data_IF_889007422414
#
_entry.id   IF_889007422414
#
_cell.length_a   1.000
_cell.length_b   1.000
_cell.length_c   1.000
_cell.angle_alpha   90.00
_cell.angle_beta   90.00
_cell.angle_gamma   90.00
#
_symmetry.space_group_name_H-M   'P 1'
#
loop_
_entity.id
_entity.type
_entity.pdbx_description
1 polymer ?
#
# COMPACT_ATOMS: atom_id res chain seq x y z
N UNK A 1 -8.23 2.89 12.97
CA UNK A 1 -6.78 1.92 12.86
C UNK A 1 -5.82 2.30 12.33
N UNK A 2 -4.58 2.03 13.20
CA UNK A 2 -3.25 2.09 12.82
C UNK A 2 -2.70 1.94 11.27
N UNK A 3 -2.20 2.67 10.58
CA UNK A 3 -1.08 1.91 9.43
C UNK A 3 0.12 2.28 9.66
N UNK A 4 0.65 0.92 9.22
CA UNK A 4 2.37 1.64 8.72
C UNK A 4 2.64 1.27 7.56
N UNK A 5 3.73 1.81 6.91
CA UNK A 5 3.86 1.70 5.66
C UNK A 5 5.12 0.18 5.50
N UNK A 6 4.49 -0.13 4.73
CA UNK A 6 5.70 -1.69 4.24
C UNK A 6 6.39 -1.73 2.70
N UNK A 7 7.53 -1.57 2.85
CA UNK A 7 8.26 -1.81 1.48
C UNK A 7 8.30 -3.54 1.22
N UNK A 8 7.36 -3.49 -0.13
CA UNK A 8 6.92 -4.98 -0.52
C UNK A 8 8.03 -5.03 -1.81
N UNK A 9 7.95 -6.44 -1.80
CA UNK A 9 8.50 -7.17 -3.39
C UNK A 9 7.12 -8.13 -3.98
N UNK A 10 7.18 -7.35 -5.26
CA UNK A 10 5.92 -8.29 -5.95
C UNK A 10 6.65 -9.68 -6.14
N UNK A 11 5.90 -10.81 -5.82
CA UNK A 11 6.76 -12.24 -5.88
C UNK A 11 5.54 -13.33 -6.76
N UNK A 12 4.90 -12.37 -7.67
CA UNK A 12 3.97 -13.32 -8.31
C UNK A 12 2.87 -12.80 -8.68
N UNK A 13 1.87 -13.72 -9.40
CA UNK A 13 0.42 -13.69 -8.90
C UNK A 13 -0.06 -14.88 -8.43
N UNK A 14 -1.07 -14.74 -7.48
CA UNK A 14 -1.73 -15.78 -7.25
C UNK A 14 -3.68 -15.84 -7.17
N UNK A 15 -4.81 -16.67 -7.95
CA UNK A 15 -5.94 -16.29 -7.83
C UNK A 15 -5.77 -15.17 -8.39
N UNK A 16 -5.67 -14.76 -9.44
CA UNK A 16 -5.45 -13.32 -10.57
C UNK A 16 -5.61 -11.91 -9.56
N UNK A 17 -4.92 -12.09 -8.21
CA UNK A 17 -4.22 -11.08 -7.57
C UNK A 17 -2.54 -11.04 -7.47
N UNK A 18 -2.23 -9.67 -7.57
CA UNK A 18 -0.67 -9.69 -7.12
C UNK A 18 -0.09 -9.90 -5.75
N UNK A 19 0.91 -11.20 -5.64
CA UNK A 19 1.29 -11.52 -4.76
C UNK A 19 2.62 -10.74 -4.06
N UNK A 20 2.66 -9.97 -2.93
CA UNK A 20 3.38 -8.92 -2.48
C UNK A 20 3.92 -9.58 -1.15
N UNK A 21 4.93 -9.82 -1.12
CA UNK A 21 5.80 -10.07 0.26
C UNK A 21 6.50 -8.93 0.81
N UNK A 22 6.23 -8.73 2.36
CA UNK A 22 6.82 -7.58 2.60
C UNK A 22 8.40 -7.93 3.01
N UNK A 23 8.93 -7.29 2.53
CA UNK A 23 11.01 -6.98 2.65
C UNK A 23 11.31 -7.40 4.22
N UNK A 24 10.64 -6.60 5.21
CA UNK A 24 10.36 -6.50 6.59
C UNK A 24 10.79 -4.81 6.99
N UNK A 25 11.45 -3.80 5.88
CA UNK A 25 11.51 -2.81 6.37
C UNK A 25 9.83 -1.88 6.26
N UNK A 26 9.95 -1.64 7.56
CA UNK A 26 8.35 -0.88 7.77
C UNK A 26 9.36 0.49 7.88
N UNK A 27 7.74 1.85 7.33
CA UNK A 27 8.27 2.89 6.62
C UNK A 27 7.64 3.57 7.86
N UNK A 28 6.92 4.99 7.08
CA UNK A 28 6.35 5.60 7.50
C UNK A 28 5.21 5.44 8.68
N UNK A 29 4.87 5.62 9.86
CA UNK A 29 3.77 5.24 10.46
C UNK A 29 2.55 6.17 10.84
N UNK A 30 1.14 5.78 10.02
CA UNK A 30 0.14 6.47 10.16
C UNK A 30 -0.78 6.57 11.30
N UNK A 31 -1.63 6.98 11.94
CA UNK A 31 -2.55 6.89 13.13
C UNK A 31 -3.58 6.59 12.38
N UNK A 32 -3.77 6.85 10.95
CA UNK A 32 -5.26 6.80 10.61
C UNK A 32 -4.75 6.19 8.48
N UNK A 33 -4.87 4.99 7.90
CA UNK A 33 -4.30 5.29 6.64
C UNK A 33 -4.95 6.32 5.87
N UNK A 34 -5.74 6.50 6.20
CA UNK A 34 -6.70 8.34 5.57
C UNK A 34 -5.98 9.43 5.64
N UNK A 35 -5.08 9.39 6.99
CA UNK A 35 -4.15 10.63 6.76
C UNK A 35 -2.99 10.90 5.84
N UNK A 36 -2.96 9.71 5.42
CA UNK A 36 -1.88 9.83 4.38
C UNK A 36 -2.56 9.64 3.17
N UNK A 37 -3.47 9.42 2.56
CA UNK A 37 -4.98 9.61 1.44
C UNK A 37 -4.96 10.80 1.67
N UNK A 38 -5.23 11.73 2.26
CA UNK A 38 -5.96 13.18 2.50
C UNK A 38 -4.49 13.39 2.49
N UNK A 39 -3.11 13.23 2.52
CA UNK A 39 -2.34 14.28 2.08
C UNK A 39 -1.72 14.16 0.89
N UNK A 40 -1.49 13.19 0.34
CA UNK A 40 -1.42 12.69 -0.92
C UNK A 40 -2.81 13.86 -1.68
N UNK A 41 -3.89 13.71 -1.72
CA UNK A 41 -4.58 14.26 -2.30
C UNK A 41 -4.64 15.48 -2.52
N UNK A 42 -4.51 16.02 -0.70
CA UNK A 42 -3.78 17.49 -0.63
C UNK A 42 -2.49 17.95 -1.20
N UNK A 43 -1.83 16.98 -1.49
CA UNK A 43 -0.66 17.53 -2.65
C UNK A 43 -0.90 17.17 -4.48
N UNK A 44 -2.47 17.15 -4.49
CA UNK A 44 -2.71 16.58 -6.37
C UNK A 44 -2.59 15.47 -6.47
N UNK A 45 -2.08 14.75 -5.48
CA UNK A 45 -1.46 12.89 -6.23
C UNK A 45 -2.84 12.24 -6.15
N UNK A 46 -3.48 11.74 -6.95
CA UNK A 46 -4.49 11.03 -7.30
C UNK A 46 -3.82 9.32 -6.54
N UNK A 47 -4.45 9.28 -5.87
CA UNK A 47 -4.34 7.68 -4.98
C UNK A 47 -5.91 7.38 -5.15
N UNK A 48 -5.33 5.28 -5.65
CA UNK A 48 -6.03 4.56 -5.78
C UNK A 48 -6.26 3.45 -5.50
N UNK A 49 -7.06 3.03 -4.32
CA UNK A 49 -6.88 1.82 -3.55
C UNK A 49 -7.02 0.34 -4.51
N UNK A 50 -5.81 -0.49 -3.94
CA UNK A 50 -5.74 -1.80 -5.15
C UNK A 50 -5.57 -2.73 -3.99
N UNK A 51 -6.26 -2.35 -2.73
CA UNK A 51 -6.15 -3.37 -1.60
C UNK A 51 -7.04 -4.67 -2.55
N UNK A 52 -7.99 -4.51 -2.97
CA UNK A 52 -8.55 -6.03 -3.27
C UNK A 52 -8.19 -6.73 -4.44
N UNK A 53 -7.18 -6.05 -5.05
CA UNK A 53 -6.38 -6.69 -6.38
C UNK A 53 -4.71 -7.49 -5.93
N UNK A 54 -4.59 -7.25 -4.60
CA UNK A 54 -3.18 -7.47 -4.16
C UNK A 54 -3.48 -8.16 -2.99
N UNK A 55 -2.64 -9.13 -2.56
CA UNK A 55 -2.74 -10.03 -1.72
C UNK A 55 -1.55 -10.18 -0.96
N UNK A 56 -1.09 -9.65 0.54
CA UNK A 56 -0.09 -9.39 1.25
C UNK A 56 0.17 -10.69 2.04
N UNK A 57 1.46 -11.52 1.90
CA UNK A 57 1.73 -12.28 2.39
C UNK A 57 2.14 -12.46 3.76
N UNK A 58 1.50 -13.07 4.95
CA UNK A 58 1.94 -12.57 6.49
C UNK A 58 1.31 -11.74 6.80
N UNK A 59 0.29 -10.76 6.25
CA UNK A 59 -0.30 -9.80 7.01
C UNK A 59 -1.68 -9.90 6.86
N UNK A 60 -2.50 -10.04 7.93
CA UNK A 60 -4.15 -10.38 8.28
C UNK A 60 -4.56 -9.79 7.34
N UNK A 61 -4.87 -8.00 7.78
CA UNK A 61 -4.93 -6.83 7.03
C UNK A 61 -3.81 -6.02 6.62
N UNK A 62 -4.53 -5.42 5.32
CA UNK A 62 -3.32 -4.20 4.66
C UNK A 62 -3.88 -3.38 3.74
N UNK A 63 -3.57 -2.70 3.09
CA UNK A 63 -3.99 -1.63 2.03
C UNK A 63 -2.94 -1.24 1.54
N UNK A 64 -3.48 -1.76 0.42
CA UNK A 64 -2.37 -1.31 -0.68
C UNK A 64 -3.11 0.31 -1.82
N UNK A 65 -2.46 1.22 -1.76
CA UNK A 65 -2.53 2.25 -2.65
C UNK A 65 -1.69 2.61 -3.54
N UNK A 66 -2.50 2.57 -5.21
CA UNK A 66 -1.31 3.21 -5.99
C UNK A 66 -1.64 4.87 -6.23
N UNK A 67 -0.39 5.03 -6.59
CA UNK A 67 -0.42 6.68 -6.98
C UNK A 67 0.76 7.03 -8.69
N UNK A 68 -0.06 7.70 -9.22
CA UNK A 68 0.45 8.24 -9.90
C UNK A 68 1.62 9.60 -9.79
N UNK A 69 2.77 8.81 -9.96
CA UNK A 69 4.58 10.07 -9.71
C UNK A 69 4.71 10.63 -10.77
N UNK A 70 4.37 11.42 -11.72
CA UNK A 70 4.69 11.57 -12.89
C UNK A 70 4.29 10.23 -13.99
N UNK A 71 4.92 9.69 -14.63
CA UNK A 71 4.88 8.71 -15.94
C UNK A 71 5.05 7.05 -14.71
N UNK A 72 5.85 7.27 -14.01
CA UNK A 72 5.50 5.95 -13.10
C UNK A 72 4.37 5.74 -11.82
N UNK A 73 4.05 4.73 -11.76
CA UNK A 73 3.43 4.18 -11.06
C UNK A 73 3.55 3.67 -9.53
N UNK A 74 3.20 4.07 -8.56
CA UNK A 74 4.08 4.17 -7.55
C UNK A 74 3.00 3.03 -6.55
N UNK A 75 3.10 2.02 -5.86
CA UNK A 75 2.39 1.13 -5.30
C UNK A 75 3.58 1.66 -3.34
N UNK A 76 2.29 1.60 -2.36
CA UNK A 76 2.59 2.04 -0.83
C UNK A 76 1.33 0.81 -0.66
N UNK A 77 2.25 -0.09 0.20
CA UNK A 77 1.54 -1.02 0.98
C UNK A 77 1.38 -0.57 2.80
N UNK A 78 0.06 -0.91 2.99
CA UNK A 78 0.02 -0.20 4.72
C UNK A 78 -0.44 -1.55 5.50
N UNK A 79 0.14 -2.02 6.38
CA UNK A 79 0.34 -2.98 7.48
C UNK A 79 -1.42 -2.13 8.35
N UNK A 80 -2.56 -3.01 8.17
CA UNK A 80 -3.28 -2.17 9.29
C UNK A 80 -2.89 -3.01 10.55
N UNK A 81 -2.73 -2.75 11.61
CA UNK A 81 -2.79 -3.63 12.71
C UNK A 81 -4.28 -3.16 13.87
#
# INVERSE_FOLDING_TARGET
MPATELLVTSAGQIADKELLIPTGKEGAYFPHVQDWVTAQLSAKKPVKDISMLVLVKGIKQWAVYEQKAGAKTVRTVFKIT
#
